data_IF_103605998694
#
_entry.id   IF_103605998694
#
_cell.length_a   1.000
_cell.length_b   1.000
_cell.length_c   1.000
_cell.angle_alpha   90.00
_cell.angle_beta   90.00
_cell.angle_gamma   90.00
#
_symmetry.space_group_name_H-M   'P 1'
#
loop_
_entity.id
_entity.type
_entity.pdbx_description
1 polymer ?
#
# COMPACT_ATOMS: atom_id res chain seq x y z
N UNK A 1 15.29 -11.89 4.94
CA UNK A 1 14.23 -11.40 4.11
C UNK A 1 13.57 -12.59 4.04
N UNK A 2 11.98 -12.42 4.60
CA UNK A 2 11.17 -13.63 4.27
C UNK A 2 10.60 -13.53 3.01
N UNK A 3 10.08 -14.32 1.88
CA UNK A 3 9.87 -14.19 0.88
C UNK A 3 8.26 -13.35 0.95
N UNK A 4 8.27 -12.54 -0.21
CA UNK A 4 6.37 -12.46 -0.36
C UNK A 4 5.65 -13.00 -0.97
N UNK A 5 4.40 -13.48 -0.24
CA UNK A 5 3.89 -13.88 -1.36
C UNK A 5 3.00 -13.55 -2.24
N UNK A 6 3.33 -14.04 -3.55
CA UNK A 6 3.26 -13.61 -4.28
C UNK A 6 1.86 -13.42 -4.89
N UNK A 7 0.70 -14.66 -4.17
CA UNK A 7 -1.06 -14.09 -4.68
C UNK A 7 -1.77 -12.58 -4.28
N UNK A 8 -0.95 -11.70 -3.29
CA UNK A 8 -0.67 -10.35 -3.31
C UNK A 8 -1.16 -9.75 -4.80
N UNK A 9 0.28 -9.97 -5.76
CA UNK A 9 0.51 -9.29 -6.98
C UNK A 9 -0.52 -9.77 -7.84
N UNK A 10 -1.18 -11.16 -7.54
CA UNK A 10 -2.12 -11.76 -8.80
C UNK A 10 -3.01 -10.84 -8.35
N UNK A 11 -3.80 -11.08 -7.04
CA UNK A 11 -4.85 -10.31 -6.44
C UNK A 11 -5.30 -8.80 -7.38
N UNK A 12 -4.29 -8.07 -7.13
CA UNK A 12 -3.85 -6.16 -7.34
C UNK A 12 -4.07 -6.76 -8.72
N UNK A 13 -3.52 -7.52 -9.63
CA UNK A 13 -3.64 -7.11 -10.92
C UNK A 13 -5.29 -7.40 -11.39
N UNK A 14 -5.59 -8.63 -10.86
CA UNK A 14 -7.60 -8.85 -11.09
C UNK A 14 -8.07 -8.01 -10.59
N UNK A 15 -7.74 -6.93 -9.80
CA UNK A 15 -8.75 -5.83 -9.39
C UNK A 15 -8.36 -5.11 -9.67
N UNK A 16 -7.45 -4.35 -9.88
CA UNK A 16 -6.72 -3.07 -10.52
C UNK A 16 -7.74 -2.38 -11.19
N UNK A 17 -8.83 -2.70 -12.14
CA UNK A 17 -10.10 -1.95 -12.89
C UNK A 17 -11.11 -1.90 -11.61
N UNK A 18 -11.26 -2.51 -10.69
CA UNK A 18 -12.50 -1.93 -9.69
C UNK A 18 -12.01 -1.37 -8.33
N UNK A 19 -10.42 -1.29 -7.97
CA UNK A 19 -9.39 -0.28 -7.02
C UNK A 19 -9.39 0.89 -7.36
N UNK A 20 -10.29 2.01 -6.71
CA UNK A 20 -9.95 3.13 -6.85
C UNK A 20 -8.74 3.94 -6.30
N UNK A 21 -8.89 3.47 -4.94
CA UNK A 21 -7.38 3.75 -4.20
C UNK A 21 -6.93 2.74 -3.80
N UNK A 22 -5.43 2.77 -3.55
CA UNK A 22 -4.78 1.76 -2.71
C UNK A 22 -4.17 2.22 -1.92
N UNK A 23 -4.26 2.20 -0.39
CA UNK A 23 -3.68 3.25 1.03
C UNK A 23 -3.20 2.55 1.64
N UNK A 24 -1.78 3.16 1.74
CA UNK A 24 -0.83 1.75 2.66
C UNK A 24 -0.51 2.97 4.13
N UNK A 25 -1.18 2.06 5.15
CA UNK A 25 -1.35 2.72 6.11
C UNK A 25 -0.04 1.85 6.89
N UNK A 26 0.65 3.22 8.09
CA UNK A 26 1.91 2.80 8.23
C UNK A 26 2.83 3.56 9.28
N UNK A 27 2.78 3.18 10.55
CA UNK A 27 3.92 3.39 11.74
C UNK A 27 5.29 3.78 11.43
N UNK A 28 5.76 3.61 10.39
CA UNK A 28 7.15 4.49 9.94
C UNK A 28 7.08 5.35 8.82
N UNK A 29 8.35 6.20 9.41
CA UNK A 29 8.54 7.28 8.57
C UNK A 29 9.21 6.99 7.00
N UNK A 30 9.85 5.83 6.65
CA UNK A 30 10.32 5.43 5.51
C UNK A 30 9.46 4.78 4.45
N UNK A 31 7.89 4.44 5.15
CA UNK A 31 6.92 3.77 4.09
C UNK A 31 7.63 2.50 3.47
N UNK A 32 8.22 1.08 4.82
CA UNK A 32 9.15 0.08 4.02
C UNK A 32 7.68 -0.83 3.80
N UNK A 33 6.56 -0.46 3.90
CA UNK A 33 5.52 -1.71 3.24
C UNK A 33 5.75 -1.13 1.69
N UNK A 34 4.91 -0.06 2.06
CA UNK A 34 4.81 1.14 0.85
C UNK A 34 6.09 0.38 -0.58
N UNK A 35 7.13 1.01 -0.09
CA UNK A 35 8.10 0.29 -0.77
C UNK A 35 8.22 -1.01 -1.36
N UNK A 36 8.33 -1.93 -0.56
CA UNK A 36 8.29 -3.14 -0.67
C UNK A 36 7.56 -3.55 -1.76
N UNK A 37 6.13 -3.12 -1.36
CA UNK A 37 5.60 -3.93 -2.11
C UNK A 37 4.83 -2.82 -3.83
N UNK A 38 5.22 -2.00 -3.91
CA UNK A 38 5.65 -1.07 -5.09
C UNK A 38 6.58 -1.97 -5.99
N UNK A 39 7.50 -2.32 -5.55
CA UNK A 39 8.94 -2.84 -5.95
C UNK A 39 8.48 -4.60 -6.78
N UNK A 40 7.82 -5.31 -5.64
CA UNK A 40 7.53 -6.53 -6.06
C UNK A 40 6.08 -6.64 -6.87
N UNK A 41 4.78 -5.82 -6.50
CA UNK A 41 3.91 -5.85 -6.88
C UNK A 41 3.74 -5.14 -8.38
N UNK A 42 5.01 -3.89 -8.52
CA UNK A 42 4.91 -3.39 -9.70
C UNK A 42 3.75 -2.16 -9.95
N UNK A 43 3.91 -1.68 -8.85
CA UNK A 43 2.69 -0.33 -8.19
C UNK A 43 3.41 0.85 -9.13
N UNK A 44 4.44 0.65 -9.63
CA UNK A 44 4.99 2.17 -10.54
C UNK A 44 3.91 1.90 -11.94
N UNK A 45 3.77 0.61 -12.21
CA UNK A 45 3.21 0.72 -14.17
C UNK A 45 1.67 1.47 -13.80
N UNK A 46 1.67 2.09 -15.14
CA UNK A 46 0.77 3.38 -15.74
C UNK A 46 -0.54 2.86 -14.89
N UNK A 47 -0.93 1.32 -14.82
CA UNK A 47 -2.11 0.89 -14.77
C UNK A 47 -2.54 1.37 -13.15
N UNK A 48 -1.53 2.02 -12.39
CA UNK A 48 -1.83 2.60 -10.67
C UNK A 48 -1.64 3.90 -10.57
N UNK A 49 -1.19 4.33 -11.73
CA UNK A 49 -1.41 6.15 -11.74
C UNK A 49 -2.30 6.48 -10.97
N UNK A 50 -1.92 7.78 -9.89
CA UNK A 50 -3.07 8.20 -8.98
C UNK A 50 -3.71 7.67 -8.16
N UNK A 51 -3.69 6.08 -8.48
CA UNK A 51 -4.62 5.44 -7.58
C UNK A 51 -3.46 5.02 -6.01
N UNK A 52 -2.47 5.51 -5.84
CA UNK A 52 -1.86 4.97 -4.40
C UNK A 52 -1.16 5.94 -3.86
N UNK A 53 -1.66 6.21 -2.42
CA UNK A 53 -1.40 6.82 -1.90
C UNK A 53 -1.11 6.40 -0.15
N UNK A 54 -0.49 7.25 0.62
CA UNK A 54 -0.48 6.26 2.36
C UNK A 54 -0.70 7.56 3.29
N UNK A 55 -0.76 6.91 4.14
CA UNK A 55 -1.19 7.66 5.53
C UNK A 55 0.14 7.01 6.71
N UNK A 56 0.59 8.08 6.69
CA UNK A 56 1.54 7.17 7.69
C UNK A 56 1.35 8.20 9.12
N UNK A 57 2.08 7.37 10.46
CA UNK A 57 1.65 8.18 11.35
C UNK A 57 3.32 7.47 12.44
N UNK A 58 3.72 8.57 13.08
CA UNK A 58 5.16 8.59 13.31
C UNK A 58 4.99 9.08 15.34
N UNK A 59 3.72 8.57 15.76
CA UNK A 59 3.92 8.60 16.98
C UNK A 59 4.06 7.30 17.60
N UNK A 60 4.22 7.10 18.53
CA UNK A 60 4.03 6.12 19.43
C UNK A 60 2.49 5.86 19.80
N UNK A 61 1.46 6.23 19.26
CA UNK A 61 0.10 6.07 19.56
C UNK A 61 -0.38 4.56 18.43
N UNK A 62 -1.45 4.19 18.55
CA UNK A 62 -2.06 2.72 17.26
C UNK A 62 -2.43 4.31 16.39
N UNK A 63 -2.57 3.35 15.53
CA UNK A 63 -3.64 3.99 14.70
C UNK A 63 -4.62 3.38 14.39
N UNK A 64 -6.01 4.78 14.93
CA UNK A 64 -7.36 4.39 15.16
C UNK A 64 -8.00 4.97 13.81
N UNK A 65 -9.54 4.32 13.84
CA UNK A 65 -9.96 4.33 12.64
C UNK A 65 -10.57 5.73 12.11
N UNK A 66 -10.32 6.72 13.13
CA UNK A 66 -9.82 8.35 13.28
C UNK A 66 -9.12 8.56 12.57
N UNK A 67 -7.91 8.08 12.21
CA UNK A 67 -6.66 8.49 11.27
C UNK A 67 -6.84 8.06 9.94
N UNK A 68 -7.91 7.23 9.51
CA UNK A 68 -8.30 6.81 8.53
C UNK A 68 -9.37 7.02 7.88
N UNK A 69 -9.21 8.33 7.38
CA UNK A 69 -10.96 9.66 6.97
C UNK A 69 -10.53 9.22 5.42
N UNK A 70 -11.62 9.22 4.76
CA UNK A 70 -11.54 8.75 3.25
C UNK A 70 -12.69 9.45 2.06
#
# INVERSE_FOLDING_TARGET
MQPLDMRLKEFLDLNVKKIKKLIFVEMNYSGQLQELITNKCWLNDKKWNNKVTNIRKYTLYPIFAEDIVF
#
